data_IF_049243412232
#
_entry.id   IF_049243412232
#
_cell.length_a   1.000
_cell.length_b   1.000
_cell.length_c   1.000
_cell.angle_alpha   90.00
_cell.angle_beta   90.00
_cell.angle_gamma   90.00
#
_symmetry.space_group_name_H-M   'P 1'
#
loop_
_entity.id
_entity.type
_entity.pdbx_description
1 polymer ?
#
# COMPACT_ATOMS: atom_id res chain seq x y z
N UNK A 1 27.74 -0.48 -5.50
CA UNK A 1 26.41 -0.48 -5.49
C UNK A 1 26.46 1.13 -5.43
N UNK A 2 25.60 1.51 -6.70
CA UNK A 2 25.67 2.59 -6.99
C UNK A 2 24.08 3.78 -6.97
N UNK A 3 23.72 3.93 -5.85
CA UNK A 3 22.44 4.96 -5.78
C UNK A 3 23.07 6.55 -6.57
N UNK A 4 22.54 6.87 -7.52
CA UNK A 4 22.84 7.73 -8.19
C UNK A 4 22.07 8.80 -7.71
N UNK A 5 21.88 10.02 -7.21
CA UNK A 5 21.27 10.88 -6.64
C UNK A 5 21.45 12.24 -8.15
N UNK A 6 20.10 12.33 -8.75
CA UNK A 6 20.14 13.63 -9.51
C UNK A 6 19.95 14.98 -8.96
N UNK A 7 20.54 14.53 -8.00
CA UNK A 7 20.36 16.13 -7.12
C UNK A 7 20.71 16.13 -5.67
N UNK A 8 20.90 17.22 -4.76
CA UNK A 8 20.71 17.00 -3.49
C UNK A 8 19.31 17.27 -2.95
N UNK A 9 19.55 16.58 -1.84
CA UNK A 9 17.68 16.60 -0.76
C UNK A 9 17.23 18.16 -1.27
N UNK A 10 18.08 19.09 -0.99
CA UNK A 10 17.41 20.64 -0.93
C UNK A 10 16.78 21.12 -2.30
N UNK A 11 17.88 20.86 -3.31
CA UNK A 11 17.37 20.51 -4.90
C UNK A 11 15.72 19.90 -5.32
N UNK A 12 16.01 18.98 -4.51
CA UNK A 12 14.22 18.36 -4.98
C UNK A 12 13.90 18.65 -4.18
N UNK A 13 13.98 19.41 -3.25
CA UNK A 13 12.95 20.55 -2.24
C UNK A 13 12.49 21.99 -3.51
N UNK A 14 13.58 22.24 -3.54
CA UNK A 14 13.31 23.56 -3.92
C UNK A 14 12.67 23.62 -5.33
N UNK A 15 12.79 22.22 -6.29
CA UNK A 15 12.07 21.89 -7.30
C UNK A 15 10.46 21.99 -6.91
N UNK A 16 10.54 20.87 -5.31
CA UNK A 16 9.24 20.82 -5.60
C UNK A 16 7.99 21.98 -5.39
N UNK A 17 9.06 22.99 -4.40
CA UNK A 17 8.35 24.15 -3.61
C UNK A 17 8.39 24.95 -5.04
N UNK A 18 8.97 25.16 -6.27
CA UNK A 18 8.92 25.85 -7.32
C UNK A 18 7.82 25.12 -8.20
N UNK A 19 7.96 23.94 -8.35
CA UNK A 19 6.39 23.37 -9.14
C UNK A 19 5.13 23.65 -8.25
N UNK A 20 5.24 23.64 -7.16
CA UNK A 20 3.94 23.49 -6.45
C UNK A 20 3.66 25.14 -5.95
N UNK A 21 4.17 25.96 -6.13
CA UNK A 21 3.66 27.93 -5.64
C UNK A 21 3.83 28.55 -6.84
N UNK A 22 4.85 28.10 -7.98
CA UNK A 22 4.95 29.16 -9.39
C UNK A 22 3.59 28.90 -9.83
N UNK A 23 2.87 30.51 -10.24
CA UNK A 23 1.95 30.36 -11.08
C UNK A 23 2.38 30.25 -12.36
N UNK A 24 2.35 29.75 -13.45
CA UNK A 24 2.07 29.86 -14.57
C UNK A 24 3.53 28.67 -15.39
N UNK A 25 3.61 27.69 -14.10
CA UNK A 25 4.32 26.64 -14.71
C UNK A 25 3.30 25.26 -15.02
N UNK A 26 3.54 25.26 -16.86
CA UNK A 26 2.50 24.26 -17.39
C UNK A 26 1.90 22.82 -16.42
N UNK A 27 0.71 22.81 -16.30
CA UNK A 27 0.63 21.60 -15.51
C UNK A 27 0.43 20.43 -16.65
N UNK A 28 0.86 19.48 -16.32
CA UNK A 28 1.04 17.91 -16.95
C UNK A 28 2.61 17.91 -17.56
N UNK A 29 3.47 18.65 -17.25
CA UNK A 29 4.44 18.67 -18.21
C UNK A 29 5.36 17.28 -17.02
N UNK A 30 6.16 16.85 -18.39
CA UNK A 30 6.93 15.75 -17.74
C UNK A 30 7.58 15.33 -16.81
N UNK A 31 7.36 14.18 -15.97
CA UNK A 31 7.37 13.97 -15.08
C UNK A 31 9.52 14.37 -14.54
N UNK A 32 10.00 15.02 -13.38
CA UNK A 32 11.28 15.00 -13.50
C UNK A 32 12.04 13.90 -12.39
N UNK A 33 12.90 13.14 -12.66
CA UNK A 33 13.39 12.36 -12.22
C UNK A 33 14.25 13.64 -10.76
N UNK A 34 14.25 12.53 -9.79
CA UNK A 34 14.86 13.59 -8.76
C UNK A 34 16.16 12.30 -7.69
N UNK A 35 15.54 10.94 -7.78
CA UNK A 35 16.47 9.85 -7.65
C UNK A 35 15.73 8.84 -8.36
N UNK A 36 17.46 7.86 -8.64
CA UNK A 36 17.56 7.12 -9.25
C UNK A 36 17.87 6.25 -8.68
N UNK A 37 17.64 4.62 -8.55
CA UNK A 37 18.24 3.30 -8.26
C UNK A 37 19.10 2.42 -9.31
N UNK A 38 19.62 1.45 -8.68
CA UNK A 38 20.10 0.40 -9.60
C UNK A 38 18.87 -0.30 -9.57
N UNK A 39 19.43 -1.55 -10.49
CA UNK A 39 18.55 -2.02 -10.71
C UNK A 39 17.97 -3.16 -9.77
N UNK A 40 19.11 -3.88 -9.24
CA UNK A 40 19.19 -4.60 -7.74
C UNK A 40 18.58 -3.62 -6.28
N UNK A 41 18.93 -3.03 -6.01
CA UNK A 41 18.42 -2.09 -5.14
C UNK A 41 17.06 -2.60 -4.64
N UNK A 42 17.08 -3.28 -3.40
CA UNK A 42 16.47 -3.81 -2.20
C UNK A 42 15.11 -2.65 -1.40
N UNK A 43 14.00 -2.99 -1.46
CA UNK A 43 13.39 -2.01 -0.47
C UNK A 43 13.46 -1.26 0.23
N UNK A 44 14.44 -1.83 1.32
CA UNK A 44 14.95 -0.86 2.41
C UNK A 44 16.16 -0.17 1.73
N UNK A 45 16.97 -0.32 1.17
CA UNK A 45 17.93 0.28 0.64
C UNK A 45 16.95 2.10 -0.57
N UNK A 46 16.28 1.47 -1.12
CA UNK A 46 15.24 2.32 -2.18
C UNK A 46 14.85 3.24 -1.18
N UNK A 47 14.41 2.46 0.39
CA UNK A 47 13.29 3.29 1.58
C UNK A 47 14.47 4.67 2.00
N UNK A 48 16.04 3.48 2.61
CA UNK A 48 16.67 4.72 2.93
C UNK A 48 17.34 5.95 1.92
N UNK A 49 17.38 5.63 0.58
CA UNK A 49 17.21 6.65 0.20
C UNK A 49 16.63 7.65 -0.18
N UNK A 50 15.49 7.33 0.00
CA UNK A 50 14.26 8.50 -0.77
C UNK A 50 13.93 9.37 0.52
N UNK A 51 13.84 8.90 1.72
CA UNK A 51 13.66 9.65 3.38
C UNK A 51 14.61 10.84 3.12
N UNK A 52 15.37 10.79 3.16
CA UNK A 52 16.36 12.31 2.84
C UNK A 52 15.83 13.69 2.18
N UNK A 53 15.15 12.96 0.63
CA UNK A 53 14.81 13.55 0.23
C UNK A 53 12.93 14.18 0.04
N UNK A 54 12.22 12.69 0.61
CA UNK A 54 11.66 13.40 0.94
C UNK A 54 10.94 14.24 2.04
N UNK A 55 12.02 14.39 3.30
CA UNK A 55 12.25 15.09 4.70
C UNK A 55 12.59 16.56 4.13
N UNK A 56 13.32 16.48 3.30
CA UNK A 56 13.51 18.00 2.77
C UNK A 56 12.63 18.43 1.87
N UNK A 57 11.59 17.51 1.23
CA UNK A 57 10.69 18.56 0.80
C UNK A 57 9.52 18.80 1.41
N UNK A 58 9.18 17.51 2.93
CA UNK A 58 8.26 18.24 3.25
C UNK A 58 8.28 19.35 4.48
N UNK A 59 9.81 19.45 4.68
CA UNK A 59 10.24 20.66 5.40
C UNK A 59 10.29 22.06 4.71
N UNK A 60 10.48 21.86 3.18
CA UNK A 60 10.37 22.95 2.53
C UNK A 60 9.15 23.47 1.94
N UNK A 61 8.17 22.59 2.33
CA UNK A 61 6.54 22.90 1.12
C UNK A 61 5.25 22.27 2.51
N UNK A 62 5.92 22.02 3.20
CA UNK A 62 4.88 21.48 4.36
C UNK A 62 4.36 19.93 4.42
N UNK A 63 3.62 19.68 5.22
CA UNK A 63 3.21 17.94 5.34
C UNK A 63 2.35 17.94 4.06
N UNK A 64 2.43 16.85 3.33
CA UNK A 64 1.62 16.24 2.25
C UNK A 64 -0.50 16.21 2.48
N UNK A 65 -0.68 16.49 1.40
CA UNK A 65 -2.46 16.53 1.89
C UNK A 65 -2.62 14.74 1.82
N UNK A 66 -2.03 13.86 0.92
CA UNK A 66 -2.21 12.25 0.98
C UNK A 66 -0.91 12.00 1.17
N UNK A 67 -0.98 10.55 2.19
CA UNK A 67 0.08 9.71 1.87
C UNK A 67 -0.36 8.48 1.50
N UNK A 68 0.88 8.02 0.23
CA UNK A 68 0.81 7.11 -0.09
C UNK A 68 1.60 5.99 -0.56
N UNK A 69 1.32 5.06 -1.61
CA UNK A 69 2.65 3.82 -2.14
C UNK A 69 2.29 3.77 -3.42
N UNK A 70 2.80 3.11 -4.39
CA UNK A 70 2.52 2.59 -5.84
C UNK A 70 2.99 1.04 -4.95
N UNK A 71 2.91 0.28 -6.10
CA UNK A 71 3.56 -1.12 -5.66
C UNK A 71 4.83 -0.80 -5.57
N UNK A 72 5.63 0.06 -6.68
CA UNK A 72 7.13 0.53 -6.04
C UNK A 72 7.59 1.84 -5.70
N UNK A 73 7.50 2.26 -5.07
CA UNK A 73 7.86 3.56 -4.85
C UNK A 73 6.44 4.42 -3.97
N UNK A 74 6.85 5.99 -3.90
CA UNK A 74 5.86 6.54 -3.72
C UNK A 74 4.60 6.73 -4.20
N UNK A 75 3.74 7.53 -3.61
CA UNK A 75 2.52 8.46 -4.30
C UNK A 75 2.19 9.19 -3.39
N UNK A 76 2.90 10.30 -2.79
CA UNK A 76 2.68 11.16 -2.14
C UNK A 76 1.91 12.29 -2.83
N UNK A 77 0.99 13.23 -2.67
CA UNK A 77 0.50 14.15 -2.90
C UNK A 77 0.29 15.31 -2.19
N UNK A 78 0.39 16.47 -2.39
CA UNK A 78 0.17 18.00 -2.17
C UNK A 78 -0.62 18.24 -3.11
N UNK A 79 -1.86 19.07 -2.34
CA UNK A 79 -2.87 19.36 -3.26
C UNK A 79 -3.68 20.78 -2.90
N UNK A 80 -3.60 21.78 -3.99
CA UNK A 80 -5.00 22.82 -3.41
C UNK A 80 -6.23 22.57 -4.53
N UNK A 81 -7.00 23.38 -4.41
CA UNK A 81 -8.65 23.06 -5.26
C UNK A 81 -7.98 23.71 -6.86
N UNK A 82 -6.62 23.33 -7.53
CA UNK A 82 -6.46 23.81 -8.67
C UNK A 82 -5.24 22.94 -8.88
N UNK A 83 -3.92 23.14 -8.07
CA UNK A 83 -3.24 22.35 -8.52
C UNK A 83 -2.55 20.74 -7.47
N UNK A 84 -2.20 20.04 -7.89
CA UNK A 84 -1.61 18.79 -7.46
C UNK A 84 -0.18 18.79 -7.75
N UNK A 85 0.77 18.55 -6.36
CA UNK A 85 2.62 17.60 -6.79
C UNK A 85 2.09 16.39 -6.64
N UNK A 86 2.61 15.51 -7.58
CA UNK A 86 2.76 14.21 -7.18
C UNK A 86 4.20 13.91 -6.92
N UNK A 87 4.39 13.07 -5.94
CA UNK A 87 6.14 12.40 -5.66
C UNK A 87 5.68 11.28 -5.98
N UNK A 88 6.00 10.94 -7.35
CA UNK A 88 5.62 9.16 -7.70
C UNK A 88 7.31 8.57 -7.81
N UNK A 89 7.30 6.82 -7.73
CA UNK A 89 8.30 6.30 -8.09
C UNK A 89 8.35 4.85 -8.60
N UNK A 90 9.15 4.28 -8.87
CA UNK A 90 9.15 2.78 -9.70
C UNK A 90 10.22 2.36 -8.88
N UNK A 91 11.01 1.24 -9.35
CA UNK A 91 11.81 0.00 -9.10
C UNK A 91 12.88 1.47 -9.72
N UNK A 92 12.50 2.23 -10.38
CA UNK A 92 14.35 2.57 -11.25
C UNK A 92 14.53 3.89 -10.63
N UNK A 93 13.10 4.79 -10.00
CA UNK A 93 12.75 6.20 -9.79
C UNK A 93 12.15 6.84 -9.17
N UNK A 94 12.52 7.72 -8.29
CA UNK A 94 11.38 8.75 -7.90
C UNK A 94 11.57 10.35 -8.53
N UNK A 95 10.16 10.55 -9.15
CA UNK A 95 10.13 11.37 -9.64
C UNK A 95 9.00 12.73 -9.11
N UNK A 96 9.17 13.98 -9.65
CA UNK A 96 7.95 15.12 -9.33
C UNK A 96 7.28 14.65 -10.31
N UNK A 97 6.04 15.83 -10.29
CA UNK A 97 5.41 16.36 -11.06
C UNK A 97 4.31 16.70 -10.84
N UNK A 98 3.38 18.12 -12.04
CA UNK A 98 2.34 18.48 -11.43
C UNK A 98 1.36 18.76 -12.58
N UNK A 99 0.03 18.29 -12.05
CA UNK A 99 -1.14 18.64 -12.50
C UNK A 99 -2.63 19.09 -11.80
N UNK A 100 -3.11 19.65 -12.83
CA UNK A 100 -4.44 19.96 -12.60
C UNK A 100 -5.30 19.01 -11.87
N UNK A 101 -5.30 19.45 -10.94
CA UNK A 101 -5.94 18.48 -9.25
C UNK A 101 -7.16 17.44 -9.65
N UNK A 102 -8.28 18.51 -10.62
CA UNK A 102 -9.49 17.31 -11.15
C UNK A 102 -8.93 16.33 -11.95
N UNK A 103 -8.64 17.24 -13.12
CA UNK A 103 -8.28 15.90 -14.42
C UNK A 103 -7.33 15.21 -13.81
N UNK A 104 -6.22 15.16 -13.09
CA UNK A 104 -5.68 13.99 -12.94
C UNK A 104 -6.13 13.25 -11.86
N UNK A 105 -6.97 13.29 -10.74
CA UNK A 105 -7.80 13.01 -9.93
C UNK A 105 -8.99 11.87 -10.54
N UNK A 106 -9.32 12.35 -11.66
CA UNK A 106 -10.25 11.75 -12.83
C UNK A 106 -9.89 10.72 -13.81
N UNK A 107 -8.14 11.05 -14.49
CA UNK A 107 -8.21 10.09 -15.11
C UNK A 107 -7.34 8.78 -14.45
N UNK A 108 -7.05 9.41 -12.79
CA UNK A 108 -6.94 8.20 -12.18
C UNK A 108 -8.24 6.98 -11.69
N UNK A 109 -8.95 7.67 -11.29
CA UNK A 109 -10.23 7.06 -11.29
C UNK A 109 -10.61 6.12 -12.63
N UNK A 110 -10.50 6.74 -13.94
CA UNK A 110 -10.58 5.71 -15.07
C UNK A 110 -9.91 4.55 -14.91
N UNK A 111 -8.22 4.91 -14.85
CA UNK A 111 -7.42 3.77 -14.33
C UNK A 111 -7.53 2.67 -13.73
N UNK A 112 -8.35 2.76 -12.67
CA UNK A 112 -8.92 1.80 -11.81
C UNK A 112 -10.14 1.20 -11.91
N UNK A 113 -11.13 2.46 -12.74
CA UNK A 113 -12.54 1.84 -13.15
C UNK A 113 -12.40 0.85 -14.59
N UNK A 114 -11.01 1.22 -15.39
CA UNK A 114 -10.75 0.30 -16.49
C UNK A 114 -11.07 -0.77 -16.74
N UNK A 115 -12.12 -1.29 -17.06
CA UNK A 115 -12.58 -2.49 -17.09
C UNK A 115 -11.67 -3.85 -17.29
N UNK A 116 -11.28 -4.98 -16.54
CA UNK A 116 -10.21 -5.86 -17.04
C UNK A 116 -10.85 -6.84 -18.34
N UNK A 117 -10.19 -6.83 -19.25
CA UNK A 117 -10.78 -7.97 -20.34
C UNK A 117 -10.73 -7.20 -22.21
N UNK A 118 -10.64 -5.38 -21.94
CA UNK A 118 -10.03 -4.80 -22.79
C UNK A 118 -8.62 -5.20 -23.63
N UNK A 119 -8.17 -6.20 -23.05
CA UNK A 119 -6.42 -5.77 -23.30
C UNK A 119 -6.73 -7.82 -23.74
N UNK A 120 -5.84 -8.43 -24.41
CA UNK A 120 -5.60 -9.86 -25.26
C UNK A 120 -4.82 -10.47 -23.94
N UNK A 121 -4.53 -9.74 -23.02
CA UNK A 121 -3.58 -10.19 -22.20
C UNK A 121 -4.20 -10.53 -20.55
N UNK A 122 -5.52 -10.10 -20.64
CA UNK A 122 -6.41 -10.07 -19.45
C UNK A 122 -5.67 -9.96 -18.01
N UNK A 123 -4.45 -9.62 -17.87
CA UNK A 123 -3.60 -9.30 -16.72
C UNK A 123 -3.84 -8.20 -16.38
N UNK A 124 -4.42 -7.90 -15.08
CA UNK A 124 -4.53 -6.58 -14.41
C UNK A 124 -3.30 -6.34 -13.89
N UNK A 125 -2.20 -5.65 -14.60
CA UNK A 125 -1.30 -5.13 -13.99
C UNK A 125 -0.80 -4.32 -12.59
N UNK A 126 -1.54 -4.91 -11.58
CA UNK A 126 -1.72 -4.39 -10.40
C UNK A 126 -0.29 -3.65 -9.93
N UNK A 127 1.03 -4.09 -10.84
CA UNK A 127 2.04 -2.93 -10.68
C UNK A 127 2.06 -1.92 -11.07
N UNK A 128 1.22 -1.85 -12.18
CA UNK A 128 0.65 -0.17 -12.53
C UNK A 128 -0.31 0.09 -11.78
N UNK A 129 -1.05 0.17 -10.92
CA UNK A 129 -2.04 1.12 -10.53
C UNK A 129 -1.26 2.39 -9.87
N UNK A 130 -1.66 3.22 -10.31
CA UNK A 130 -1.23 4.73 -9.20
C UNK A 130 -0.98 4.72 -7.92
N UNK A 131 -1.72 4.19 -7.12
CA UNK A 131 -1.34 3.60 -5.72
C UNK A 131 -1.78 2.36 -5.77
N UNK A 132 -1.28 1.59 -4.54
CA UNK A 132 -1.65 0.22 -4.22
C UNK A 132 -2.59 0.78 -2.70
N UNK A 133 -2.01 1.66 -1.89
CA UNK A 133 -2.54 2.46 -0.80
C UNK A 133 -2.70 3.95 -0.75
N UNK A 134 -3.31 4.62 0.14
CA UNK A 134 -3.54 5.87 0.50
C UNK A 134 -4.01 5.94 1.63
N UNK A 135 -3.68 7.15 2.72
CA UNK A 135 -3.45 7.38 3.77
C UNK A 135 -3.89 8.99 3.72
N UNK A 136 -5.28 9.50 4.24
CA UNK A 136 -5.62 10.87 4.28
C UNK A 136 -5.58 10.98 5.51
N UNK A 137 -4.98 11.99 6.28
CA UNK A 137 -4.57 12.72 7.83
C UNK A 137 -5.49 13.51 8.12
N UNK A 138 -6.03 13.64 7.07
CA UNK A 138 -7.05 15.37 7.36
C UNK A 138 -6.08 16.24 7.09
N UNK A 139 -4.81 16.56 6.52
CA UNK A 139 -3.59 16.97 6.56
C UNK A 139 -4.00 18.36 5.68
N UNK A 140 -3.19 19.47 5.54
CA UNK A 140 -3.23 20.12 5.01
C UNK A 140 -3.56 20.08 2.90
N UNK A 141 -4.31 21.47 2.78
CA UNK A 141 -4.92 21.29 1.65
C UNK A 141 -6.18 20.45 1.36
N UNK A 142 -6.53 20.24 0.04
CA UNK A 142 -7.62 19.41 0.03
C UNK A 142 -7.37 18.04 -1.17
N UNK A 143 -8.00 17.26 -0.39
CA UNK A 143 -7.87 15.93 -0.75
C UNK A 143 -8.68 15.92 -2.38
N UNK A 144 -8.78 15.45 -3.55
CA UNK A 144 -9.52 15.34 -4.88
C UNK A 144 -11.24 15.00 -4.05
N UNK A 145 -11.87 15.33 -4.46
CA UNK A 145 -13.14 14.23 -4.27
C UNK A 145 -12.97 13.55 -5.13
N UNK A 146 -12.65 13.15 -6.06
CA UNK A 146 -12.24 11.78 -7.05
C UNK A 146 -11.65 10.85 -7.04
N UNK A 147 -11.05 11.19 -5.39
CA UNK A 147 -10.24 9.99 -4.90
C UNK A 147 -10.95 8.66 -5.36
N UNK A 148 -10.39 7.27 -5.59
CA UNK A 148 -10.98 6.12 -5.85
C UNK A 148 -10.70 5.42 -4.64
N UNK A 149 -12.34 5.32 -4.47
CA UNK A 149 -12.28 4.54 -3.44
C UNK A 149 -12.66 2.97 -3.49
N UNK A 150 -13.03 2.88 -4.51
CA UNK A 150 -13.45 1.58 -5.38
C UNK A 150 -12.31 0.58 -5.22
N UNK A 151 -12.07 -0.95 -5.42
CA UNK A 151 -11.15 -2.15 -5.53
C UNK A 151 -11.37 -2.66 -6.73
N UNK A 152 -10.09 -3.08 -7.17
CA UNK A 152 -9.53 -3.62 -8.37
C UNK A 152 -9.82 -5.44 -7.37
N UNK A 153 -10.73 -6.22 -7.77
CA UNK A 153 -10.53 -7.64 -7.74
C UNK A 153 -9.74 -8.34 -8.47
N UNK A 154 -8.85 -9.20 -7.97
CA UNK A 154 -7.92 -9.93 -8.56
C UNK A 154 -8.76 -11.34 -9.69
N UNK A 155 -8.43 -11.45 -10.63
CA UNK A 155 -9.28 -12.42 -11.49
C UNK A 155 -9.23 -13.75 -11.09
N UNK A 156 -7.76 -14.00 -10.36
CA UNK A 156 -7.23 -15.54 -9.52
C UNK A 156 -6.48 -15.12 -8.58
N UNK A 157 -6.31 -16.67 -8.08
CA UNK A 157 -5.76 -16.63 -6.23
C UNK A 157 -4.35 -16.18 -6.94
N UNK A 158 -3.34 -16.29 -8.02
CA UNK A 158 -1.99 -15.44 -8.45
C UNK A 158 -1.72 -13.89 -8.39
N UNK A 159 -2.86 -13.61 -9.27
CA UNK A 159 -3.08 -12.12 -9.31
C UNK A 159 -3.66 -11.89 -7.53
N UNK A 160 -4.23 -12.18 -6.51
CA UNK A 160 -4.81 -12.15 -5.41
C UNK A 160 -3.26 -11.90 -4.49
N UNK A 161 -2.63 -13.27 -5.03
CA UNK A 161 -1.60 -13.56 -3.65
C UNK A 161 -0.42 -11.99 -3.99
N UNK A 162 -0.03 -11.75 -5.32
CA UNK A 162 0.78 -10.86 -5.99
C UNK A 162 0.50 -9.18 -5.86
N UNK A 163 -0.77 -8.95 -5.30
CA UNK A 163 -1.46 -7.50 -4.83
C UNK A 163 -1.40 -7.81 -3.55
N UNK A 164 -1.44 -8.84 -3.11
CA UNK A 164 -0.95 -8.22 -1.46
C UNK A 164 0.13 -8.58 -1.19
N UNK A 165 0.82 -9.03 -1.90
CA UNK A 165 2.58 -9.31 -1.63
C UNK A 165 3.09 -7.59 -2.07
N UNK A 166 2.50 -7.63 -2.97
CA UNK A 166 3.20 -5.69 -3.42
C UNK A 166 2.39 -4.75 -2.38
N UNK A 167 1.54 -4.31 -2.17
CA UNK A 167 1.31 -3.73 -1.11
C UNK A 167 1.61 -4.07 0.27
N UNK A 168 1.98 -5.06 0.36
CA UNK A 168 2.91 -5.18 1.95
C UNK A 168 3.77 -4.72 1.45
N UNK A 169 5.08 -5.18 0.75
CA UNK A 169 6.18 -4.44 0.22
C UNK A 169 6.52 -3.00 0.30
N UNK A 170 5.64 -2.38 -0.22
CA UNK A 170 4.81 -0.66 -0.66
C UNK A 170 5.08 -0.03 0.83
N UNK A 171 3.86 -0.55 2.30
CA UNK A 171 3.44 -0.87 3.54
C UNK A 171 5.09 -0.53 3.88
N UNK A 172 5.92 -1.39 3.80
CA UNK A 172 7.86 -1.61 4.50
C UNK A 172 8.51 -0.59 3.90
N UNK A 173 8.21 -0.34 2.70
CA UNK A 173 9.13 0.62 1.71
C UNK A 173 8.36 2.10 2.47
N UNK A 174 7.43 1.99 2.69
CA UNK A 174 6.70 4.04 2.42
C UNK A 174 6.55 3.99 3.59
N UNK A 175 5.88 3.36 4.39
CA UNK A 175 5.62 3.84 5.81
C UNK A 175 6.10 3.96 7.21
N UNK A 176 7.71 3.58 7.00
CA UNK A 176 8.65 4.69 7.98
C UNK A 176 9.21 5.24 7.59
N UNK A 177 8.97 5.96 6.37
CA UNK A 177 9.46 7.40 5.91
C UNK A 177 7.91 8.25 5.84
N UNK A 178 6.74 8.00 5.17
CA UNK A 178 5.77 8.86 5.51
C UNK A 178 5.08 8.97 6.57
N UNK A 179 5.01 7.92 7.12
CA UNK A 179 4.37 8.27 8.72
C UNK A 179 5.01 7.36 9.65
N UNK A 180 6.47 7.73 10.04
CA UNK A 180 7.37 7.23 11.26
C UNK A 180 6.58 6.76 12.29
N UNK A 181 7.00 5.33 13.41
CA UNK A 181 5.62 4.82 14.68
C UNK A 181 4.55 4.38 13.88
N UNK A 182 3.87 4.78 12.81
CA UNK A 182 2.65 4.60 12.43
C UNK A 182 2.28 2.90 12.40
N UNK A 183 0.94 2.37 12.31
CA UNK A 183 0.68 1.16 11.79
C UNK A 183 -0.49 1.12 10.86
N UNK A 184 -0.17 -0.17 10.18
CA UNK A 184 -1.74 -0.21 9.06
C UNK A 184 -2.00 -1.37 8.99
N UNK A 185 -3.45 -1.30 8.86
CA UNK A 185 -4.10 -2.80 8.60
C UNK A 185 -5.29 -2.94 8.16
N UNK A 186 -5.59 -4.03 7.97
CA UNK A 186 -7.50 -4.64 7.82
C UNK A 186 -7.59 -6.02 8.13
N UNK A 187 -8.89 -6.42 8.20
CA UNK A 187 -9.22 -7.60 8.61
C UNK A 187 -9.70 -8.18 6.93
N UNK A 188 -9.50 -9.33 6.83
CA UNK A 188 -9.78 -10.35 5.68
C UNK A 188 -10.99 -11.37 5.90
N UNK A 189 -11.76 -11.12 5.25
CA UNK A 189 -12.85 -12.18 5.59
C UNK A 189 -13.74 -13.20 4.49
N UNK A 190 -13.53 -13.86 4.23
CA UNK A 190 -13.98 -14.89 3.30
C UNK A 190 -15.78 -15.05 3.17
N UNK A 191 -16.64 -15.08 2.17
CA UNK A 191 -18.19 -15.65 2.70
C UNK A 191 -18.05 -16.94 2.77
N UNK A 192 -16.61 -17.54 2.57
CA UNK A 192 -17.68 -18.93 2.96
C UNK A 192 -17.44 -19.69 4.57
N UNK A 193 -16.54 -18.95 5.12
CA UNK A 193 -15.92 -18.89 6.73
C UNK A 193 -15.80 -17.63 7.21
N UNK A 194 -16.99 -17.08 7.44
CA UNK A 194 -17.26 -15.38 7.65
C UNK A 194 -17.45 -15.29 9.18
N UNK A 195 -17.04 -16.06 9.95
CA UNK A 195 -16.86 -16.03 11.67
C UNK A 195 -15.30 -15.64 12.03
N UNK A 196 -14.74 -16.48 10.88
CA UNK A 196 -13.05 -16.36 11.09
C UNK A 196 -12.38 -15.13 10.64
N UNK A 197 -12.28 -13.93 10.56
CA UNK A 197 -11.39 -13.04 10.48
C UNK A 197 -10.07 -13.08 10.38
N UNK A 198 -9.63 -12.74 10.11
CA UNK A 198 -7.90 -12.43 9.28
C UNK A 198 -7.63 -11.48 9.55
N UNK A 199 -6.61 -10.83 10.56
CA UNK A 199 -6.15 -9.38 10.57
C UNK A 199 -4.73 -10.06 9.59
N UNK A 200 -4.43 -8.94 8.82
CA UNK A 200 -3.16 -8.48 8.12
C UNK A 200 -2.76 -6.80 8.89
N UNK A 201 -1.29 -6.88 9.10
CA UNK A 201 -1.08 -5.50 9.42
C UNK A 201 0.75 -5.48 9.34
N UNK A 202 0.99 -4.15 9.23
CA UNK A 202 1.98 -3.57 9.34
C UNK A 202 1.86 -3.11 10.59
N UNK A 203 3.33 -3.35 11.83
CA UNK A 203 2.93 -2.66 12.59
C UNK A 203 4.99 -2.04 13.20
N UNK A 204 4.56 -1.32 14.14
CA UNK A 204 5.88 -0.63 14.72
C UNK A 204 5.96 -1.04 16.13
N UNK A 205 6.67 -1.78 16.79
CA UNK A 205 6.99 -2.60 18.09
C UNK A 205 8.30 -2.22 18.52
N UNK A 206 8.77 -2.40 19.86
CA UNK A 206 9.73 -2.09 20.10
C UNK A 206 11.01 -2.50 20.08
N UNK A 207 11.21 -3.14 18.63
CA UNK A 207 12.29 -4.11 18.07
C UNK A 207 12.30 -3.68 16.67
N UNK A 208 11.28 -2.73 16.23
CA UNK A 208 11.51 -1.97 14.89
C UNK A 208 9.56 -2.30 14.22
N UNK A 209 9.88 -2.34 12.70
CA UNK A 209 8.71 -2.86 11.93
C UNK A 209 8.50 -4.17 11.77
N UNK A 210 7.18 -4.40 12.12
CA UNK A 210 6.97 -6.36 11.75
C UNK A 210 6.07 -6.27 10.76
N UNK A 211 5.23 -7.33 10.05
CA UNK A 211 4.44 -7.49 9.31
C UNK A 211 3.96 -9.13 10.14
N UNK A 212 2.49 -8.58 10.19
CA UNK A 212 1.89 -9.98 11.45
C UNK A 212 0.91 -10.09 10.50
N UNK A 213 0.29 -11.20 10.84
CA UNK A 213 -1.19 -11.99 10.33
C UNK A 213 -1.29 -12.81 11.75
N UNK A 214 -3.00 -12.84 11.61
CA UNK A 214 -3.45 -13.72 12.78
C UNK A 214 -4.98 -14.02 12.28
N UNK A 215 -5.31 -15.16 12.43
CA UNK A 215 -6.74 -15.88 12.64
C UNK A 215 -6.93 -16.48 13.74
N UNK A 216 -8.54 -15.96 13.95
CA UNK A 216 -9.24 -16.58 15.40
C UNK A 216 -9.67 -18.26 14.52
N UNK A 217 -9.37 -18.78 15.63
CA UNK A 217 -9.60 -20.31 15.69
C UNK A 217 -10.34 -20.84 16.47
N UNK A 218 -11.33 -20.51 17.02
CA UNK A 218 -11.80 -20.65 18.15
C UNK A 218 -12.44 -21.63 18.30
N UNK A 219 -13.53 -21.85 17.21
CA UNK A 219 -14.40 -23.03 17.15
C UNK A 219 -13.57 -24.34 16.60
N UNK A 220 -12.38 -24.48 16.44
CA UNK A 220 -11.81 -25.32 16.52
C UNK A 220 -11.20 -25.95 17.37
N UNK A 221 -11.26 -27.63 17.66
CA UNK A 221 -10.44 -28.05 18.93
C UNK A 221 -9.12 -28.29 18.44
N UNK A 222 -8.30 -27.91 19.34
CA UNK A 222 -6.39 -27.48 19.36
C UNK A 222 -6.37 -28.49 19.60
N UNK A 223 -6.02 -29.93 18.22
CA UNK A 223 -5.56 -30.92 18.40
C UNK A 223 -4.19 -30.80 18.01
N UNK A 224 -3.58 -32.20 18.13
CA UNK A 224 -1.87 -32.27 17.91
C UNK A 224 -1.74 -32.17 16.16
N UNK A 225 -2.74 -32.97 15.47
CA UNK A 225 -3.14 -32.91 13.89
C UNK A 225 -3.43 -31.69 13.70
N UNK A 226 -4.53 -30.80 13.84
CA UNK A 226 -4.68 -29.42 13.90
C UNK A 226 -3.50 -28.55 13.67
N UNK A 227 -2.28 -28.35 14.96
CA UNK A 227 -2.01 -27.51 14.99
C UNK A 227 -0.59 -28.39 13.69
N UNK A 228 -0.58 -29.43 13.83
CA UNK A 228 0.55 -29.60 11.98
C UNK A 228 0.13 -29.19 11.17
N UNK A 229 -1.38 -29.23 10.81
CA UNK A 229 -1.82 -28.67 9.79
C UNK A 229 -2.04 -27.11 9.56
N UNK A 230 -2.01 -26.22 10.63
CA UNK A 230 -2.00 -24.93 10.83
C UNK A 230 -0.13 -24.62 10.35
N UNK A 231 0.65 -25.00 10.98
CA UNK A 231 1.80 -25.01 10.67
C UNK A 231 2.51 -25.30 9.37
N UNK A 232 1.78 -26.40 8.73
CA UNK A 232 2.02 -26.97 7.58
C UNK A 232 1.37 -25.60 6.55
N UNK A 233 0.51 -24.88 6.65
CA UNK A 233 0.09 -23.63 5.98
C UNK A 233 0.89 -22.82 6.26
N UNK A 234 1.74 -22.85 7.25
CA UNK A 234 3.28 -21.49 7.63
C UNK A 234 2.40 -20.62 8.90
N UNK A 235 1.50 -20.79 9.90
CA UNK A 235 1.48 -20.34 10.71
C UNK A 235 2.34 -20.32 11.14
N UNK A 236 2.80 -19.78 12.47
CA UNK A 236 4.03 -20.02 13.49
C UNK A 236 3.37 -20.59 15.31
N UNK A 237 3.11 -19.62 15.75
CA UNK A 237 2.13 -19.72 16.81
C UNK A 237 0.72 -19.70 17.17
N UNK A 238 0.05 -20.48 17.97
CA UNK A 238 -1.14 -20.32 18.59
C UNK A 238 -1.00 -19.34 19.92
N UNK A 239 -1.54 -18.19 20.20
CA UNK A 239 -1.99 -17.07 20.83
C UNK A 239 -2.77 -18.07 22.38
N UNK A 240 -2.33 -17.09 23.49
CA UNK A 240 -3.48 -17.50 24.69
C UNK A 240 -5.25 -17.26 24.07
N UNK A 241 -5.29 -16.38 23.12
CA UNK A 241 -6.71 -15.97 22.72
C UNK A 241 -7.01 -16.81 21.21
N UNK A 242 -6.31 -18.22 21.50
CA UNK A 242 -6.86 -18.96 20.42
C UNK A 242 -6.55 -18.59 18.72
N UNK A 243 -5.76 -17.74 18.73
CA UNK A 243 -5.30 -16.78 17.32
C UNK A 243 -4.17 -17.63 16.76
N UNK A 244 -4.18 -18.61 15.42
CA UNK A 244 -2.91 -18.14 14.91
C UNK A 244 -2.11 -17.21 14.31
N UNK A 245 -0.85 -16.74 14.90
CA UNK A 245 -0.06 -15.97 13.95
C UNK A 245 1.14 -16.37 13.01
N UNK A 246 1.50 -15.34 12.34
CA UNK A 246 2.55 -15.47 12.09
C UNK A 246 3.35 -14.11 12.26
N UNK A 247 4.56 -13.86 12.56
CA UNK A 247 5.00 -12.48 12.66
C UNK A 247 6.67 -12.35 11.47
N UNK A 248 7.22 -11.44 11.09
CA UNK A 248 7.82 -11.36 10.14
C UNK A 248 8.95 -10.01 10.59
N UNK A 249 9.73 -9.24 10.82
CA UNK A 249 10.85 -8.41 10.26
C UNK A 249 10.69 -7.57 9.44
N UNK A 250 10.70 -6.89 9.31
CA UNK A 250 10.53 -5.57 8.06
C UNK A 250 11.92 -5.87 6.81
N UNK A 251 13.11 -6.93 7.71
CA UNK A 251 14.33 -6.77 7.47
C UNK A 251 14.77 -8.14 6.81
N UNK A 252 13.33 -8.91 6.97
CA UNK A 252 13.62 -9.67 5.64
C UNK A 252 12.73 -9.57 4.47
N UNK A 253 13.41 -9.56 3.51
CA UNK A 253 13.13 -9.54 1.83
C UNK A 253 11.95 -10.32 1.63
N UNK A 254 12.08 -11.55 2.22
CA UNK A 254 10.56 -12.34 1.35
C UNK A 254 9.45 -12.43 2.88
N UNK A 255 9.24 -11.08 3.82
CA UNK A 255 8.23 -11.59 4.66
C UNK A 255 6.68 -10.90 4.08
N UNK A 256 6.47 -9.92 2.88
CA UNK A 256 5.37 -9.67 1.88
C UNK A 256 5.35 -11.04 1.52
N UNK A 257 6.25 -11.42 0.68
CA UNK A 257 5.47 -13.03 -0.23
C UNK A 257 5.50 -13.62 0.83
N UNK A 258 6.07 -13.82 1.87
CA UNK A 258 5.55 -15.49 2.93
C UNK A 258 4.18 -14.93 3.48
N UNK A 259 3.76 -13.91 4.09
CA UNK A 259 2.41 -13.24 4.21
C UNK A 259 1.73 -13.43 3.65
N UNK A 260 1.75 -13.10 2.37
CA UNK A 260 1.02 -13.31 1.01
C UNK A 260 0.25 -14.42 0.76
N UNK A 261 1.23 -15.37 0.97
CA UNK A 261 1.08 -16.93 0.91
C UNK A 261 0.52 -17.46 1.81
N UNK A 262 0.75 -17.49 2.67
CA UNK A 262 0.20 -18.24 4.02
C UNK A 262 -1.31 -17.57 3.76
N UNK A 263 -1.60 -16.21 3.85
CA UNK A 263 -2.88 -15.83 4.08
C UNK A 263 -3.63 -16.34 2.98
N UNK A 264 -3.10 -16.70 1.48
CA UNK A 264 -3.91 -17.34 0.42
C UNK A 264 -4.52 -18.61 0.51
N UNK A 265 -3.39 -19.34 0.98
CA UNK A 265 -3.10 -20.54 1.49
C UNK A 265 -4.42 -21.12 2.44
N UNK A 266 -4.39 -20.31 3.70
CA UNK A 266 -5.25 -20.64 4.46
C UNK A 266 -6.88 -20.52 4.03
N UNK A 267 -7.22 -19.28 3.44
CA UNK A 267 -8.45 -18.70 3.08
C UNK A 267 -8.95 -20.29 2.40
N UNK A 268 -8.17 -20.44 0.61
CA UNK A 268 -8.37 -21.55 -0.04
C UNK A 268 -8.45 -22.87 0.91
N UNK A 269 -7.92 -23.08 1.75
CA UNK A 269 -7.94 -24.47 2.80
C UNK A 269 -9.13 -24.22 3.42
N UNK A 270 -9.85 -23.13 3.96
CA UNK A 270 -11.48 -22.70 4.21
C UNK A 270 -12.40 -22.64 3.16
N UNK A 271 -12.27 -23.11 2.12
CA UNK A 271 -13.37 -23.30 1.04
C UNK A 271 -13.65 -22.17 -0.03
N UNK A 272 -12.76 -21.29 0.08
CA UNK A 272 -12.94 -20.30 -0.86
C UNK A 272 -12.51 -20.37 -1.62
N UNK A 273 -13.13 -19.98 -3.37
CA UNK A 273 -12.93 -20.74 -4.34
C UNK A 273 -12.50 -19.62 -5.46
N UNK A 274 -12.98 -18.34 -5.06
CA UNK A 274 -12.15 -17.90 -6.09
C UNK A 274 -12.06 -16.09 -5.24
N UNK A 275 -10.99 -14.61 -5.38
CA UNK A 275 -10.70 -13.71 -4.94
C UNK A 275 -12.10 -13.11 -4.82
N UNK A 276 -12.86 -13.54 -5.57
CA UNK A 276 -14.43 -12.42 -5.19
C UNK A 276 -14.89 -12.63 -4.24
N UNK A 277 -15.03 -13.96 -3.36
CA UNK A 277 -15.66 -14.25 -1.94
C UNK A 277 -14.58 -13.82 -1.00
N UNK A 278 -13.48 -13.00 -0.70
CA UNK A 278 -12.93 -12.39 0.15
C UNK A 278 -13.80 -10.57 -0.08
N UNK A 279 -13.54 -9.94 1.36
CA UNK A 279 -13.65 -8.79 1.72
C UNK A 279 -12.55 -8.63 2.80
N UNK A 280 -11.95 -6.98 2.29
CA UNK A 280 -11.39 -6.79 3.41
C UNK A 280 -12.10 -5.49 4.45
N UNK A 281 -12.35 -5.55 5.50
CA UNK A 281 -13.08 -5.03 6.60
C UNK A 281 -12.17 -4.30 7.39
N UNK A 282 -12.38 -3.39 8.12
CA UNK A 282 -11.58 -1.99 9.24
C UNK A 282 -10.14 -2.51 8.79
N UNK A 283 -10.28 -1.74 7.76
CA UNK A 283 -9.00 -1.01 7.01
C UNK A 283 -8.86 0.15 7.35
N UNK A 284 -7.29 0.16 8.28
CA UNK A 284 -7.14 1.24 9.04
C UNK A 284 -5.92 1.68 9.49
N UNK A 285 -5.64 2.92 10.11
CA UNK A 285 -4.26 3.18 10.62
C UNK A 285 -4.24 3.05 11.64
N UNK A 286 -3.08 3.63 12.32
CA UNK A 286 -2.87 4.60 13.77
C UNK A 286 -3.28 6.06 13.57
N UNK A 287 -3.08 6.63 14.39
CA UNK A 287 -3.08 8.77 14.67
C UNK A 287 -4.15 9.17 13.80
N UNK A 288 -5.24 8.33 13.45
CA UNK A 288 -6.63 9.12 13.07
C UNK A 288 -7.04 9.17 11.41
N UNK A 289 -6.15 8.48 10.80
CA UNK A 289 -6.61 8.38 9.39
C UNK A 289 -7.17 7.32 8.56
N UNK A 290 -7.75 8.15 7.72
CA UNK A 290 -8.72 7.05 6.79
C UNK A 290 -7.27 6.25 5.25
N UNK A 291 -7.41 5.25 5.46
CA UNK A 291 -6.59 4.21 4.93
C UNK A 291 -7.44 3.60 3.96
N UNK A 292 -7.06 3.79 2.60
CA UNK A 292 -7.67 3.18 1.60
C UNK A 292 -6.19 2.38 0.88
N UNK A 293 -7.15 1.10 0.56
CA UNK A 293 -6.54 -0.20 -0.11
C UNK A 293 -6.49 -0.78 -1.47
N UNK A 294 -6.95 0.34 -2.60
CA UNK A 294 -7.60 0.01 -3.26
C UNK A 294 -6.55 -1.26 -4.48
N UNK A 295 -5.26 -1.45 -4.39
CA UNK A 295 -4.56 -2.24 -4.81
C UNK A 295 -4.60 -3.76 -4.16
N UNK A 296 -5.05 -3.96 -3.30
CA UNK A 296 -5.35 -5.32 -2.21
C UNK A 296 -5.68 -6.52 -3.26
N UNK A 297 -6.35 -6.25 -4.34
CA UNK A 297 -6.92 -7.28 -4.79
C UNK A 297 -8.24 -7.87 -4.92
N UNK A 298 -8.73 -7.65 -3.42
CA UNK A 298 -10.19 -8.22 -2.94
C UNK A 298 -11.25 -6.86 -3.12
N UNK A 299 -12.22 -7.32 -2.42
CA UNK A 299 -13.25 -6.59 -1.80
C UNK A 299 -12.78 -6.01 -0.82
N UNK A 300 -13.01 -4.05 -0.90
CA UNK A 300 -13.03 -3.49 0.54
C UNK A 300 -14.27 -3.01 0.86
N UNK A 301 -14.90 -3.58 2.10
CA UNK A 301 -16.24 -3.25 3.09
C UNK A 301 -15.67 -1.83 3.05
N UNK A 302 -17.03 -0.49 3.20
CA UNK A 302 -16.93 0.67 2.98
C UNK A 302 -16.57 0.65 4.71
N UNK A 303 -16.06 1.83 5.29
CA UNK A 303 -15.43 1.87 6.61
C UNK A 303 -16.86 2.76 7.31
N UNK A 304 -17.50 2.29 8.81
CA UNK A 304 -18.49 2.98 9.26
C UNK A 304 -18.47 4.08 9.21
N UNK A 305 -17.91 4.80 8.56
CA UNK A 305 -18.32 6.13 8.16
C UNK A 305 -18.32 6.79 6.23
N UNK A 306 -18.56 5.95 5.90
CA UNK A 306 -19.17 6.45 4.42
C UNK A 306 -20.58 6.32 4.30
N UNK A 307 -21.35 6.77 4.75
CA UNK A 307 -22.65 6.36 3.97
C UNK A 307 -22.55 7.37 2.61
N UNK A 308 -23.00 6.97 1.76
CA UNK A 308 -23.15 7.92 0.56
C UNK A 308 -24.54 8.54 0.33
#
# INVERSE_FOLDING_TARGET
>A
MTITRNGTPEAAADLAHAMFTEPGRELGREATTILTHAPDTGLVQRREAFRPVYEAIVERIGQPTLLGGAAYGPSVRWCTAERLLLLSGDHGHAALSVHDTHAFARQEWFTFDSTPGSTPDGAHRLGDLPYTWQLDRKGPGQAPSWTYNGMRVADNWEHAQSALELMLASWAEQIPVQAPGDWVGFQLRSARDWNRDMVIAYTHRDHGHEFYAAIYDRDSEQTPQRAAQMRERGWQDLDEHQRWRIRLPETDPQAPATIARVVIADVRARGATCPDELTAWDVSAGDHGDLRVPGIGVQVHPSRGEHY
#
